data_IF_396679181612
#
_entry.id   IF_396679181612
#
_cell.length_a   1.000
_cell.length_b   1.000
_cell.length_c   1.000
_cell.angle_alpha   90.00
_cell.angle_beta   90.00
_cell.angle_gamma   90.00
#
_symmetry.space_group_name_H-M   'P 1'
#
loop_
_entity.id
_entity.type
_entity.pdbx_description
1 polymer ?
#
# COMPACT_ATOMS: atom_id res chain seq x y z
N UNK A 1 -12.70 4.19 -27.92
CA UNK A 1 -13.91 2.79 -27.24
C UNK A 1 -12.94 1.94 -26.64
N UNK A 2 -12.88 1.75 -25.87
CA UNK A 2 -11.88 1.25 -24.71
C UNK A 2 -12.97 1.32 -23.26
N UNK A 3 -13.63 0.97 -23.41
CA UNK A 3 -14.84 1.08 -21.56
C UNK A 3 -14.61 -0.54 -21.32
N UNK A 4 -12.92 -0.38 -20.07
CA UNK A 4 -12.61 -0.78 -19.02
C UNK A 4 -13.69 -0.94 -18.33
N UNK A 5 -15.26 -1.72 -18.32
CA UNK A 5 -15.74 -2.46 -17.39
C UNK A 5 -15.07 -2.51 -15.92
N UNK A 6 -15.51 -1.35 -14.80
CA UNK A 6 -15.30 -1.33 -13.50
C UNK A 6 -16.24 -2.49 -13.01
N UNK A 7 -15.61 -3.48 -12.14
CA UNK A 7 -16.61 -4.53 -11.46
C UNK A 7 -17.26 -3.29 -10.73
N UNK A 8 -18.84 -3.35 -10.79
CA UNK A 8 -19.52 -2.63 -9.99
C UNK A 8 -19.39 -3.83 -8.43
N UNK A 9 -18.77 -2.92 -7.69
CA UNK A 9 -19.03 -3.05 -6.16
C UNK A 9 -20.21 -1.84 -5.80
N UNK A 10 -21.05 -2.53 -5.52
CA UNK A 10 -22.32 -1.34 -4.85
C UNK A 10 -22.41 -1.35 -3.66
N UNK A 11 -21.98 -0.36 -2.64
CA UNK A 11 -21.98 0.60 -1.44
C UNK A 11 -20.96 1.69 -1.25
N UNK A 12 -21.53 2.39 -0.76
CA UNK A 12 -20.45 3.91 0.19
C UNK A 12 -20.11 3.61 1.24
N UNK A 13 -18.99 3.00 0.85
CA UNK A 13 -18.33 2.77 2.01
C UNK A 13 -16.45 2.34 2.07
N UNK A 14 -15.80 2.44 0.70
CA UNK A 14 -14.75 1.82 0.39
C UNK A 14 -13.83 2.84 0.51
N UNK A 15 -13.11 2.79 1.56
CA UNK A 15 -11.82 3.70 1.88
C UNK A 15 -11.09 3.34 2.00
N UNK A 16 -10.76 1.86 1.13
CA UNK A 16 -9.57 1.08 0.34
C UNK A 16 -8.65 2.26 -0.03
N UNK A 17 -7.33 2.18 0.70
CA UNK A 17 -6.36 3.04 -0.11
C UNK A 17 -5.45 2.26 -1.00
N UNK A 18 -6.18 1.50 -1.93
CA UNK A 18 -5.75 0.51 -2.66
C UNK A 18 -6.96 0.45 -4.10
N UNK A 19 -6.59 0.37 -5.41
CA UNK A 19 -7.05 0.55 -6.38
C UNK A 19 -6.83 -0.87 -7.55
N UNK A 20 -7.85 -1.69 -7.87
CA UNK A 20 -7.23 -2.25 -8.99
C UNK A 20 -7.26 -1.95 -10.12
N UNK A 21 -6.34 -3.00 -10.74
CA UNK A 21 -5.94 -2.47 -12.15
C UNK A 21 -5.97 -3.95 -13.14
N UNK A 22 -5.86 -3.85 -14.59
CA UNK A 22 -5.98 -4.48 -15.24
C UNK A 22 -4.86 -5.40 -14.86
N UNK A 23 -3.63 -5.27 -14.65
CA UNK A 23 -2.62 -5.43 -14.53
C UNK A 23 -1.78 -6.00 -13.08
N UNK A 24 -2.67 -5.69 -12.12
CA UNK A 24 -2.67 -5.53 -10.59
C UNK A 24 -3.08 -4.66 -9.62
N UNK A 25 -2.68 -4.27 -8.70
CA UNK A 25 -3.06 -3.11 -7.58
C UNK A 25 -2.56 -2.02 -7.62
N UNK A 26 -2.81 -0.49 -7.66
CA UNK A 26 -1.99 0.60 -7.04
C UNK A 26 -2.40 0.90 -5.58
N UNK A 27 -1.30 1.10 -5.07
CA UNK A 27 -1.61 1.65 -3.48
C UNK A 27 -0.88 2.56 -3.22
N UNK A 28 -2.09 3.65 -2.22
CA UNK A 28 -1.25 4.54 -1.51
C UNK A 28 -0.73 4.20 -0.12
N UNK A 29 0.28 4.50 -0.52
CA UNK A 29 1.45 3.97 0.80
C UNK A 29 1.70 5.42 1.58
N UNK A 30 1.73 5.53 3.22
CA UNK A 30 2.22 6.93 4.13
C UNK A 30 3.25 5.63 4.23
N UNK A 31 4.58 6.28 4.26
CA UNK A 31 5.90 5.67 4.99
C UNK A 31 6.76 6.63 5.59
N UNK A 32 6.46 6.11 6.65
CA UNK A 32 7.40 6.47 7.98
C UNK A 32 8.13 5.57 8.60
N UNK A 33 9.36 6.43 7.91
CA UNK A 33 10.58 5.64 7.83
C UNK A 33 11.40 6.27 9.42
N UNK A 34 12.08 5.34 9.87
CA UNK A 34 12.63 5.34 11.63
C UNK A 34 11.73 4.92 12.38
N UNK A 35 10.84 3.99 11.71
CA UNK A 35 10.05 3.22 12.37
C UNK A 35 10.17 2.22 13.62
N UNK A 36 11.56 1.49 13.53
CA UNK A 36 12.16 0.79 14.56
C UNK A 36 11.83 -0.69 13.78
N UNK A 37 10.52 -1.00 13.24
CA UNK A 37 10.38 -1.93 12.47
C UNK A 37 9.41 -1.79 10.92
N UNK A 38 10.07 -2.78 10.08
CA UNK A 38 9.20 -2.86 8.85
C UNK A 38 7.89 -3.72 9.21
N UNK A 39 6.98 -3.06 9.12
CA UNK A 39 5.60 -3.27 9.68
C UNK A 39 4.40 -2.16 8.29
N UNK A 40 3.43 -3.08 8.48
CA UNK A 40 2.33 -2.46 7.93
C UNK A 40 1.35 -2.18 9.49
N UNK A 41 1.07 -0.45 9.23
CA UNK A 41 0.23 -0.50 10.71
C UNK A 41 -1.07 -0.09 10.19
N UNK A 42 -1.67 -0.50 9.20
CA UNK A 42 -2.95 -0.48 9.29
C UNK A 42 -3.37 0.91 7.80
N UNK A 43 -4.93 1.15 7.95
CA UNK A 43 -5.80 2.34 7.35
C UNK A 43 -5.51 3.59 7.92
N UNK A 44 -4.97 4.40 7.35
CA UNK A 44 -4.98 6.18 8.20
C UNK A 44 -5.92 7.04 7.05
N UNK A 45 -7.36 7.38 7.64
CA UNK A 45 -7.17 8.78 6.98
C UNK A 45 -6.48 9.82 7.20
N UNK A 46 -6.14 10.07 6.02
CA UNK A 46 -5.50 11.85 5.80
C UNK A 46 -6.80 13.04 6.42
N UNK A 47 -5.86 14.26 7.33
CA UNK A 47 -7.17 15.45 6.74
C UNK A 47 -7.64 15.41 5.66
N UNK A 48 -7.10 15.53 4.62
CA UNK A 48 -7.80 15.62 3.09
C UNK A 48 -9.10 15.27 3.02
N UNK A 49 -9.33 14.01 3.84
CA UNK A 49 -10.18 12.69 3.60
C UNK A 49 -9.69 11.51 3.00
N UNK A 50 -8.56 11.24 2.48
CA UNK A 50 -8.10 10.56 1.60
C UNK A 50 -7.65 9.34 2.59
N UNK A 51 -7.60 7.97 2.18
CA UNK A 51 -7.36 6.85 2.96
C UNK A 51 -5.50 6.48 2.67
N UNK A 52 -4.56 6.19 3.54
CA UNK A 52 -3.64 5.55 2.88
C UNK A 52 -3.47 4.03 4.06
N UNK A 53 -2.47 3.58 3.31
CA UNK A 53 -2.19 2.74 3.98
C UNK A 53 -0.39 2.93 4.97
N UNK A 54 -0.82 3.16 6.20
CA UNK A 54 0.31 3.08 6.75
C UNK A 54 1.26 2.28 6.94
N UNK A 55 3.16 2.58 6.52
CA UNK A 55 3.85 1.90 6.36
C UNK A 55 5.02 2.29 7.18
N UNK A 56 5.36 1.47 8.79
CA UNK A 56 6.70 2.39 8.83
C UNK A 56 7.69 1.06 8.42
N UNK A 57 8.93 1.80 8.22
CA UNK A 57 10.14 1.29 8.49
C UNK A 57 11.10 1.19 8.73
N UNK A 58 12.16 0.71 9.35
CA UNK A 58 13.31 0.89 10.08
C UNK A 58 14.47 1.88 9.15
N UNK A 59 14.31 1.60 8.16
CA UNK A 59 15.44 2.36 7.32
C UNK A 59 15.16 3.84 7.12
N UNK A 60 16.15 4.72 6.71
CA UNK A 60 16.30 6.04 6.78
C UNK A 60 15.61 7.08 5.83
N UNK A 61 14.95 7.80 5.57
CA UNK A 61 14.42 8.82 4.89
C UNK A 61 15.39 9.11 3.60
N UNK A 62 16.84 8.03 3.01
CA UNK A 62 17.85 8.80 2.50
C UNK A 62 18.01 7.78 1.53
N UNK A 63 18.14 8.43 0.39
CA UNK A 63 18.90 8.06 -0.77
C UNK A 63 18.70 6.52 -1.20
N UNK A 64 16.59 6.70 -1.11
CA UNK A 64 16.19 5.39 -1.57
C UNK A 64 16.82 4.33 -0.60
N UNK A 65 16.93 4.29 0.93
CA UNK A 65 16.98 2.95 1.65
C UNK A 65 15.06 3.09 2.00
N UNK A 66 14.83 3.70 2.31
CA UNK A 66 13.28 3.45 2.77
C UNK A 66 12.32 2.86 1.32
N UNK A 67 12.76 3.40 0.39
CA UNK A 67 11.84 2.78 -1.07
C UNK A 67 12.17 1.20 -0.98
N UNK A 68 13.67 0.93 -1.24
CA UNK A 68 13.70 -0.91 -1.00
C UNK A 68 13.50 -1.19 0.10
N UNK A 69 13.57 -0.66 1.56
CA UNK A 69 12.50 -1.91 2.75
C UNK A 69 11.32 -1.39 2.22
N UNK A 70 10.66 -0.64 1.71
CA UNK A 70 8.99 -0.84 1.40
C UNK A 70 9.10 -1.70 0.81
N UNK A 71 9.88 -1.76 -0.29
CA UNK A 71 9.65 -2.70 -1.59
C UNK A 71 9.56 -4.32 -1.04
N UNK A 72 11.03 -4.54 0.13
CA UNK A 72 11.25 -5.92 0.54
C UNK A 72 10.25 -6.28 1.57
N UNK A 73 9.70 -5.51 2.11
CA UNK A 73 7.89 -5.65 2.93
C UNK A 73 7.02 -5.80 2.17
N UNK A 74 6.88 -5.42 1.23
CA UNK A 74 5.76 -5.54 0.09
C UNK A 74 5.86 -6.59 -0.50
N UNK A 75 6.70 -6.84 -1.30
CA UNK A 75 7.01 -8.10 -1.78
C UNK A 75 6.90 -9.66 -0.55
N UNK A 76 7.77 -9.31 0.54
CA UNK A 76 7.47 -10.62 1.76
C UNK A 76 5.99 -10.32 1.92
N UNK A 77 5.59 -9.11 2.35
CA UNK A 77 3.99 -9.70 2.88
C UNK A 77 3.02 -10.15 2.08
N UNK A 78 2.98 -9.71 0.37
CA UNK A 78 2.29 -10.19 -0.66
C UNK A 78 2.49 -11.13 -1.48
N UNK A 79 3.62 -11.74 -1.21
CA UNK A 79 4.26 -12.97 -1.92
C UNK A 79 4.47 -12.80 -3.54
N UNK A 80 5.25 -11.49 -3.69
CA UNK A 80 5.49 -11.40 -5.18
C UNK A 80 6.91 -11.23 -5.11
N UNK A 81 7.68 -11.10 -6.32
CA UNK A 81 8.50 -10.69 -6.47
C UNK A 81 8.91 -8.97 -6.36
N UNK A 82 10.01 -8.36 -6.40
CA UNK A 82 10.65 -7.03 -5.82
C UNK A 82 10.18 -6.63 -7.01
N UNK A 83 10.24 -7.29 -8.35
CA UNK A 83 10.54 -6.82 -9.55
C UNK A 83 8.86 -6.74 -10.15
N UNK A 84 8.01 -6.88 -9.45
CA UNK A 84 6.17 -6.53 -9.70
C UNK A 84 5.71 -5.72 -8.87
N UNK A 85 6.92 -4.60 -8.30
CA UNK A 85 6.66 -3.79 -7.36
C UNK A 85 7.01 -2.20 -7.76
N UNK A 86 6.56 -1.65 -8.64
CA UNK A 86 6.74 -0.34 -9.03
C UNK A 86 6.36 0.73 -8.49
N UNK A 87 7.23 1.90 -8.29
CA UNK A 87 6.76 3.27 -7.37
C UNK A 87 6.47 4.51 -9.17
N UNK A 88 4.64 4.49 -8.77
CA UNK A 88 3.99 5.13 -9.70
C UNK A 88 4.53 6.56 -9.59
N UNK A 89 4.83 6.89 -8.44
CA UNK A 89 4.65 8.22 -7.84
C UNK A 89 4.64 8.19 -6.39
N UNK A 90 6.00 9.78 -6.09
CA UNK A 90 6.21 10.18 -4.58
C UNK A 90 6.92 9.11 -4.22
N UNK A 91 8.03 9.37 -5.46
CA UNK A 91 9.78 9.35 -4.68
C UNK A 91 10.13 10.39 -3.80
N UNK A 92 9.97 11.12 -4.07
CA UNK A 92 10.12 12.68 -2.95
C UNK A 92 9.16 12.86 -2.38
N UNK A 93 7.87 12.23 -2.25
CA UNK A 93 7.25 12.62 -1.27
C UNK A 93 6.90 11.71 -0.28
N UNK A 94 6.08 12.38 0.98
CA UNK A 94 5.43 11.78 2.41
C UNK A 94 4.50 10.40 1.84
N UNK A 95 3.48 10.65 0.61
CA UNK A 95 2.57 9.96 -0.17
C UNK A 95 2.85 9.01 -0.67
N UNK A 96 3.56 8.00 -0.97
CA UNK A 96 4.12 7.07 -1.98
C UNK A 96 2.90 6.63 -2.65
N UNK A 97 2.99 6.10 -3.95
CA UNK A 97 2.08 5.47 -4.97
C UNK A 97 3.18 4.70 -5.76
N UNK A 98 2.44 3.04 -5.49
CA UNK A 98 3.41 1.83 -5.56
C UNK A 98 2.17 1.34 -6.54
N UNK A 99 3.08 0.45 -7.84
CA UNK A 99 1.87 -0.53 -8.16
C UNK A 99 2.39 -1.65 -8.12
N UNK A 100 1.64 -2.74 -7.82
CA UNK A 100 2.40 -4.31 -7.81
C UNK A 100 1.13 -4.97 -8.82
N UNK A 101 2.24 -5.50 -9.83
CA UNK A 101 1.82 -6.68 -10.71
C UNK A 101 1.86 -7.71 -9.97
N UNK A 102 0.72 -8.75 -10.69
CA UNK A 102 0.17 -9.83 -10.48
C UNK A 102 -1.53 -9.72 -10.23
N UNK A 103 -1.78 -10.79 -9.76
CA UNK A 103 -3.58 -10.96 -9.65
C UNK A 103 -3.89 -10.23 -8.44
N UNK A 104 -4.92 -9.31 -9.11
CA UNK A 104 -5.89 -8.03 -8.26
C UNK A 104 -6.18 -8.78 -7.51
N UNK A 105 -7.09 -9.87 -7.53
CA UNK A 105 -8.33 -10.76 -6.55
C UNK A 105 -7.61 -11.04 -5.24
N UNK A 106 -6.04 -11.76 -5.74
CA UNK A 106 -5.01 -12.63 -4.38
C UNK A 106 -4.37 -10.93 -3.62
N UNK A 107 -3.94 -9.91 -4.43
CA UNK A 107 -3.56 -8.77 -4.12
C UNK A 107 -4.25 -8.22 -2.83
N UNK A 108 -5.37 -7.86 -3.27
CA UNK A 108 -6.53 -7.18 -2.58
C UNK A 108 -6.84 -7.43 -1.61
N UNK A 109 -7.41 -9.21 -1.47
CA UNK A 109 -7.64 -10.08 -0.17
C UNK A 109 -6.43 -9.75 0.36
N UNK A 110 -4.73 -9.92 0.22
CA UNK A 110 -4.13 -10.17 0.96
C UNK A 110 -4.10 -8.84 1.84
N UNK A 111 -3.31 -7.36 1.11
CA UNK A 111 -4.09 -6.56 1.56
C UNK A 111 -4.98 -5.98 3.05
N UNK A 112 -6.79 -6.33 2.42
CA UNK A 112 -7.00 -6.49 3.82
C UNK A 112 -6.95 -6.80 4.79
N UNK A 113 -6.39 -8.24 4.55
CA UNK A 113 -5.96 -9.38 5.98
C UNK A 113 -4.78 -8.42 6.81
N UNK A 114 -3.78 -7.76 5.88
CA UNK A 114 -2.46 -6.93 6.75
C UNK A 114 -3.35 -5.70 7.21
N UNK A 115 -4.52 -5.09 6.46
CA UNK A 115 -4.35 -3.65 7.03
C UNK A 115 -5.98 -3.94 8.03
N UNK A 116 -6.69 -5.25 8.12
CA UNK A 116 -7.43 -5.42 9.16
C UNK A 116 -6.64 -6.70 9.92
N UNK A 117 -5.39 -7.33 10.34
CA UNK A 117 -5.11 -8.19 11.25
C UNK A 117 -4.10 -6.93 12.21
N UNK A 118 -4.02 -5.60 11.82
CA UNK A 118 -2.99 -4.43 12.37
C UNK A 118 -3.57 -3.48 13.19
N UNK A 119 -5.26 -3.26 12.37
CA UNK A 119 -5.34 -1.90 13.26
C UNK A 119 -5.98 -2.12 14.47
N UNK A 120 -5.10 -2.97 15.34
CA UNK A 120 -5.06 -3.01 16.53
C UNK A 120 -4.08 -1.33 16.86
N UNK A 121 -5.03 -0.74 17.11
CA UNK A 121 -4.62 1.03 17.93
C UNK A 121 -4.87 0.34 19.67
N UNK A 122 -3.19 -0.24 20.18
CA UNK A 122 -3.53 -0.29 21.39
C UNK A 122 -2.14 0.57 21.58
N UNK A 123 -2.98 1.89 22.35
CA UNK A 123 -2.02 3.55 22.90
C UNK A 123 -1.81 2.37 23.90
N UNK A 124 -0.33 3.25 24.63
CA UNK A 124 0.50 3.46 25.18
C UNK A 124 0.34 4.56 25.54
#
# INVERSE_FOLDING_TARGET
MVANKEPSCKEPSCKEPWRYSALGISIALRVTPRGGRDEIDGIEQLSDGRSVLKVRVRAIADGGAANKAVVGLLAKSLGVPKASIRFLSGATSRLKRIAVEGDPARLGATLRQLASAKSTDQGN
#
